data_IF_889903065038
#
_entry.id   IF_889903065038
#
_cell.length_a   1.000
_cell.length_b   1.000
_cell.length_c   1.000
_cell.angle_alpha   90.00
_cell.angle_beta   90.00
_cell.angle_gamma   90.00
#
_symmetry.space_group_name_H-M   'P 1'
#
loop_
_entity.id
_entity.type
_entity.pdbx_description
1 polymer ?
#
# COMPACT_ATOMS: atom_id res chain seq x y z
N UNK A 1 -40.94 63.44 9.52
CA UNK A 1 -40.34 62.35 9.25
C UNK A 1 -39.23 61.89 8.56
N UNK A 2 -38.24 61.16 9.61
CA UNK A 2 -37.01 61.27 9.97
C UNK A 2 -36.40 60.48 8.67
N UNK A 3 -35.20 60.76 7.77
CA UNK A 3 -35.08 60.47 6.08
C UNK A 3 -33.89 59.31 7.16
N UNK A 4 -34.36 57.88 7.01
CA UNK A 4 -33.26 56.41 7.32
C UNK A 4 -32.51 56.36 6.35
N UNK A 5 -31.28 57.03 6.60
CA UNK A 5 -30.23 56.94 4.95
C UNK A 5 -29.78 55.33 5.92
N UNK A 6 -29.52 54.36 5.02
CA UNK A 6 -29.55 53.17 4.33
C UNK A 6 -27.52 53.46 4.41
N UNK A 7 -26.99 52.36 5.46
CA UNK A 7 -25.75 52.46 4.82
C UNK A 7 -25.05 51.87 4.20
N UNK A 8 -24.04 52.21 3.35
CA UNK A 8 -23.08 51.22 2.90
C UNK A 8 -22.85 49.94 2.48
N UNK A 9 -23.42 48.89 1.85
CA UNK A 9 -23.17 47.57 1.70
C UNK A 9 -21.89 47.65 1.77
N UNK A 10 -20.99 46.47 2.99
CA UNK A 10 -19.75 46.41 2.96
C UNK A 10 -19.29 45.07 1.31
N UNK A 11 -18.48 45.47 0.57
CA UNK A 11 -17.72 44.70 -0.22
C UNK A 11 -17.68 42.89 0.69
N UNK A 12 -18.07 41.99 -0.37
CA UNK A 12 -17.96 40.85 -0.52
C UNK A 12 -16.94 40.33 -0.56
N UNK A 13 -16.60 39.03 0.84
CA UNK A 13 -15.17 38.87 0.49
C UNK A 13 -14.88 38.15 -0.42
N UNK A 14 -12.80 38.18 -0.65
CA UNK A 14 -12.50 37.81 -2.23
C UNK A 14 -13.00 36.21 -1.98
N UNK A 15 -13.74 35.26 -3.29
CA UNK A 15 -13.68 34.23 -3.38
C UNK A 15 -12.48 33.00 -2.71
N UNK A 16 -12.84 32.07 -2.11
CA UNK A 16 -11.73 31.26 -1.62
C UNK A 16 -11.29 30.36 -2.83
N UNK A 17 -9.87 30.30 -3.27
CA UNK A 17 -9.14 29.51 -4.24
C UNK A 17 -10.15 28.59 -4.84
N UNK A 18 -10.04 28.40 -5.84
CA UNK A 18 -10.57 27.43 -6.61
C UNK A 18 -9.89 25.90 -5.82
N UNK A 19 -10.86 25.12 -5.53
CA UNK A 19 -10.06 23.99 -5.19
C UNK A 19 -9.52 23.20 -5.36
N UNK A 20 -8.07 22.50 -4.88
CA UNK A 20 -6.92 21.98 -5.83
C UNK A 20 -7.91 20.83 -6.03
N UNK A 21 -7.53 20.21 -7.83
CA UNK A 21 -7.64 19.35 -8.43
C UNK A 21 -8.07 18.19 -7.34
N UNK A 22 -9.11 17.63 -7.55
CA UNK A 22 -9.15 16.06 -6.71
C UNK A 22 -7.62 15.25 -6.98
N UNK A 23 -7.09 14.88 -5.80
CA UNK A 23 -5.63 14.60 -5.82
C UNK A 23 -6.04 12.87 -7.06
N UNK A 24 -5.44 12.77 -7.79
CA UNK A 24 -5.15 11.20 -8.82
C UNK A 24 -5.77 10.40 -7.55
N UNK A 25 -6.54 9.35 -8.75
CA UNK A 25 -6.67 8.29 -8.03
C UNK A 25 -5.62 7.16 -7.78
N UNK A 26 -5.82 6.92 -6.48
CA UNK A 26 -3.93 5.97 -5.66
C UNK A 26 -3.90 5.05 -6.69
N UNK A 27 -2.57 5.33 -7.44
CA UNK A 27 -2.38 4.03 -8.71
C UNK A 27 -1.98 3.01 -8.09
N UNK A 28 -2.51 2.45 -8.84
CA UNK A 28 -2.12 0.49 -8.25
C UNK A 28 -0.79 0.01 -8.75
N UNK A 29 0.11 0.26 -7.34
CA UNK A 29 1.47 -0.13 -7.29
C UNK A 29 1.53 -1.26 -6.70
N UNK A 30 1.87 -2.12 -7.79
CA UNK A 30 1.97 -4.16 -7.99
C UNK A 30 3.06 -4.26 -6.97
N UNK A 31 2.77 -5.26 -5.54
CA UNK A 31 3.48 -4.84 -4.12
C UNK A 31 3.56 -6.43 -4.29
N UNK A 32 4.54 -7.19 -3.86
CA UNK A 32 4.98 -8.26 -3.84
C UNK A 32 4.91 -8.75 -2.60
N UNK A 33 3.85 -9.91 -1.88
CA UNK A 33 3.88 -10.26 -0.74
C UNK A 33 4.31 -12.05 -0.07
N UNK A 34 5.19 -12.22 -0.10
CA UNK A 34 5.99 -13.34 0.51
C UNK A 34 5.60 -14.20 1.36
N UNK A 35 4.88 -15.40 1.55
CA UNK A 35 4.29 -16.19 2.75
C UNK A 35 5.20 -17.18 2.83
N UNK A 36 6.18 -17.63 3.49
CA UNK A 36 6.56 -19.09 3.89
C UNK A 36 5.77 -19.67 5.03
N UNK A 37 5.36 -20.88 4.58
CA UNK A 37 4.60 -21.72 5.68
C UNK A 37 4.97 -22.52 6.71
N UNK A 38 4.55 -23.03 7.45
CA UNK A 38 5.91 -24.24 8.33
C UNK A 38 5.35 -25.76 7.77
N UNK A 39 5.78 -26.12 8.48
CA UNK A 39 6.38 -27.92 8.30
C UNK A 39 4.29 -28.57 8.05
N UNK A 40 3.84 -27.63 9.17
CA UNK A 40 2.12 -28.33 9.43
C UNK A 40 1.28 -27.25 10.03
N UNK A 41 -0.02 -27.08 9.77
CA UNK A 41 -0.98 -26.45 10.14
C UNK A 41 -1.08 -25.32 9.65
N UNK A 42 -0.73 -24.47 8.40
CA UNK A 42 -0.60 -23.55 7.81
C UNK A 42 -1.74 -23.02 7.40
N UNK A 43 -2.69 -23.88 7.11
CA UNK A 43 -4.14 -23.31 7.39
C UNK A 43 -4.32 -22.28 8.57
N UNK A 44 -3.60 -21.95 9.26
CA UNK A 44 -3.94 -21.16 10.82
C UNK A 44 -3.47 -20.00 10.68
N UNK A 45 -2.84 -19.86 9.50
CA UNK A 45 -1.95 -18.53 9.09
C UNK A 45 -2.99 -17.28 8.41
N UNK A 46 -2.74 -16.07 8.57
CA UNK A 46 -3.50 -15.13 8.43
C UNK A 46 -2.77 -13.42 8.57
N UNK A 47 -3.35 -13.03 7.69
CA UNK A 47 -2.89 -11.67 7.66
C UNK A 47 -3.94 -10.51 6.97
N UNK A 48 -3.75 -9.44 7.54
CA UNK A 48 -4.63 -8.18 6.36
C UNK A 48 -3.14 -7.06 6.03
N UNK A 49 -3.72 -6.44 5.31
CA UNK A 49 -3.17 -4.84 4.70
C UNK A 49 -4.29 -3.83 4.87
N UNK A 50 -3.71 -2.81 5.49
CA UNK A 50 -4.49 -1.45 5.87
C UNK A 50 -6.18 -2.27 6.16
N UNK A 51 -6.07 -3.29 6.73
CA UNK A 51 -7.16 -3.73 7.81
C UNK A 51 -7.93 -4.75 6.81
N UNK A 52 -7.62 -4.27 5.54
CA UNK A 52 -8.47 -5.58 4.51
C UNK A 52 -7.39 -6.74 4.89
N UNK A 53 -8.46 -7.67 4.77
CA UNK A 53 -8.09 -9.00 4.89
C UNK A 53 -7.58 -9.80 3.10
N UNK A 54 -6.57 -9.84 3.69
CA UNK A 54 -5.81 -10.23 1.96
C UNK A 54 -5.76 -12.00 2.58
N UNK A 55 -5.31 -12.88 3.31
CA UNK A 55 -5.70 -14.07 3.62
C UNK A 55 -6.54 -14.65 5.01
N UNK A 56 -7.74 -15.56 5.02
CA UNK A 56 -7.49 -16.03 6.50
C UNK A 56 -7.55 -17.37 6.80
N UNK A 57 -6.99 -17.51 7.95
CA UNK A 57 -6.87 -18.49 8.78
C UNK A 57 -8.57 -19.01 8.71
N UNK A 58 -8.81 -20.90 8.41
CA UNK A 58 -10.38 -21.31 8.42
C UNK A 58 -11.09 -20.83 9.66
N UNK A 59 -10.18 -20.53 10.92
CA UNK A 59 -10.83 -20.60 12.09
C UNK A 59 -11.86 -19.27 12.86
N UNK A 60 -11.31 -17.94 11.96
CA UNK A 60 -11.34 -16.27 12.01
C UNK A 60 -12.72 -16.27 11.61
N UNK A 61 -13.71 -16.81 11.86
CA UNK A 61 -15.32 -16.57 11.65
C UNK A 61 -15.82 -15.97 12.56
N UNK A 62 -15.54 -14.64 12.67
CA UNK A 62 -16.81 -13.78 13.35
C UNK A 62 -16.79 -12.69 12.63
N UNK A 63 -18.34 -12.60 12.41
CA UNK A 63 -19.04 -11.33 11.78
C UNK A 63 -18.42 -9.95 11.51
N UNK A 64 -18.79 -9.59 10.75
CA UNK A 64 -18.29 -8.00 9.99
C UNK A 64 -17.04 -8.16 9.17
N UNK A 65 -16.27 -9.09 8.75
CA UNK A 65 -15.07 -8.88 7.73
C UNK A 65 -15.30 -9.47 6.22
N UNK A 66 -15.39 -8.48 5.78
CA UNK A 66 -15.53 -9.01 3.96
C UNK A 66 -14.46 -9.97 3.79
N UNK A 67 -14.85 -11.13 2.98
CA UNK A 67 -14.28 -12.41 2.78
C UNK A 67 -14.21 -12.14 1.29
N UNK A 68 -12.61 -12.75 1.44
CA UNK A 68 -12.14 -13.20 -0.28
C UNK A 68 -12.08 -15.26 -0.03
N UNK A 69 -12.78 -15.91 -0.33
CA UNK A 69 -12.24 -17.11 -0.83
C UNK A 69 -11.33 -17.14 0.34
N UNK A 70 -11.47 -17.99 1.20
CA UNK A 70 -11.86 -19.47 1.90
C UNK A 70 -10.34 -20.43 1.35
N UNK A 71 -9.71 -21.02 2.83
CA UNK A 71 -8.49 -21.85 2.61
C UNK A 71 -7.43 -22.20 1.55
N UNK A 72 -6.64 -21.26 1.98
CA UNK A 72 -5.24 -20.83 0.28
C UNK A 72 -3.84 -21.30 1.31
N UNK A 73 -3.34 -21.75 2.49
CA UNK A 73 -1.81 -22.09 2.42
C UNK A 73 -1.84 -23.66 2.88
N UNK A 74 -1.47 -23.93 2.08
CA UNK A 74 -0.60 -25.68 2.36
C UNK A 74 0.93 -25.33 2.96
N UNK A 75 0.59 -26.49 4.01
CA UNK A 75 1.96 -27.04 4.71
C UNK A 75 3.54 -26.99 3.55
N UNK A 76 4.56 -26.49 3.95
CA UNK A 76 5.73 -26.40 3.42
C UNK A 76 6.12 -25.55 1.91
N UNK A 77 4.83 -24.58 1.92
CA UNK A 77 5.26 -24.31 0.51
C UNK A 77 5.76 -22.38 1.00
N UNK A 78 5.97 -21.89 -0.16
CA UNK A 78 6.09 -20.73 -0.66
C UNK A 78 5.39 -19.89 -1.15
N UNK A 79 4.63 -18.89 -0.97
CA UNK A 79 3.68 -18.24 -1.71
C UNK A 79 4.39 -16.69 -2.11
N UNK A 80 4.11 -16.80 -3.35
CA UNK A 80 4.04 -15.07 -3.82
C UNK A 80 3.11 -14.47 -4.44
N UNK A 81 2.31 -13.66 -3.76
CA UNK A 81 0.98 -12.66 -4.20
C UNK A 81 1.14 -11.72 -4.43
N UNK A 82 0.74 -11.66 -5.75
CA UNK A 82 1.28 -9.55 -5.91
C UNK A 82 -0.28 -8.95 -5.84
N UNK A 83 -0.06 -7.71 -5.24
CA UNK A 83 -1.43 -6.93 -4.62
C UNK A 83 -1.16 -5.45 -5.36
N UNK A 84 -2.46 -4.85 -5.59
CA UNK A 84 -2.55 -3.69 -5.42
C UNK A 84 -2.27 -2.56 -4.71
N UNK A 85 -1.19 -1.99 -4.32
CA UNK A 85 -1.16 -0.95 -3.05
C UNK A 85 -1.10 0.32 -3.85
N UNK A 86 -1.48 1.31 -3.10
CA UNK A 86 -1.16 2.77 -3.43
C UNK A 86 0.18 3.56 -2.80
N UNK A 87 0.46 4.41 -3.31
CA UNK A 87 1.74 4.76 -2.56
C UNK A 87 1.80 5.46 -0.82
N UNK A 88 2.26 5.20 -0.09
CA UNK A 88 2.21 5.91 1.37
C UNK A 88 2.42 4.73 2.18
N UNK A 89 2.19 5.16 3.35
CA UNK A 89 2.28 3.88 4.50
C UNK A 89 1.33 2.94 4.36
N UNK A 90 1.58 1.73 4.69
CA UNK A 90 0.73 0.75 4.75
C UNK A 90 1.08 0.01 6.11
N UNK A 91 0.26 -0.60 6.65
CA UNK A 91 0.20 -1.53 7.70
C UNK A 91 -0.30 -2.94 7.50
N UNK A 92 0.42 -3.78 8.20
CA UNK A 92 0.41 -5.04 8.18
C UNK A 92 -0.23 -5.54 9.67
N UNK A 93 -0.72 -6.85 10.10
CA UNK A 93 -1.48 -7.39 10.89
C UNK A 93 -1.17 -8.68 10.87
N UNK A 94 -0.52 -9.84 11.57
CA UNK A 94 -0.48 -11.43 11.27
C UNK A 94 -1.69 -12.18 12.78
N UNK A 95 -1.98 -13.18 11.87
CA UNK A 95 -2.89 -13.80 12.69
C UNK A 95 -2.44 -15.29 12.82
N UNK A 96 -2.66 -16.13 13.62
CA UNK A 96 -2.86 -17.36 14.58
C UNK A 96 -3.83 -17.80 15.10
N UNK A 97 -4.59 -18.90 14.48
CA UNK A 97 -6.15 -19.30 14.99
C UNK A 97 -5.71 -20.21 16.26
N UNK A 98 -4.43 -21.09 16.18
CA UNK A 98 -3.84 -21.45 17.17
C UNK A 98 -3.44 -21.11 18.48
N UNK A 99 -2.70 -20.02 17.88
CA UNK A 99 -1.96 -19.08 18.89
C UNK A 99 -0.71 -19.84 19.87
N UNK A 100 0.18 -20.74 19.04
CA UNK A 100 1.12 -21.24 19.47
C UNK A 100 2.17 -21.21 18.37
N UNK A 101 2.03 -20.44 17.57
CA UNK A 101 2.63 -19.68 16.23
C UNK A 101 2.81 -20.28 15.41
N UNK A 102 3.71 -19.67 14.01
CA UNK A 102 3.92 -19.98 13.22
C UNK A 102 5.31 -21.10 12.25
N UNK A 103 5.95 -21.56 13.51
CA UNK A 103 7.02 -22.22 13.55
C UNK A 103 7.91 -22.29 12.20
N UNK A 104 8.39 -21.36 12.37
CA UNK A 104 9.39 -20.59 11.66
C UNK A 104 8.85 -20.59 10.20
N UNK A 105 7.52 -20.02 9.88
CA UNK A 105 6.67 -19.16 8.76
C UNK A 105 6.70 -17.54 9.28
N UNK A 106 6.87 -16.96 8.08
CA UNK A 106 6.89 -15.68 7.82
C UNK A 106 6.28 -15.03 6.96
N UNK A 107 5.82 -13.78 6.91
CA UNK A 107 5.21 -12.55 5.50
C UNK A 107 6.90 -11.80 5.16
N UNK A 108 7.01 -11.56 4.39
CA UNK A 108 7.54 -10.32 4.11
C UNK A 108 6.91 -9.84 2.90
N UNK A 109 7.20 -8.64 2.72
CA UNK A 109 6.82 -7.39 1.51
C UNK A 109 8.14 -7.46 0.71
N UNK A 110 7.77 -6.95 -0.77
CA UNK A 110 8.87 -6.22 -1.93
C UNK A 110 8.47 -5.48 -2.42
N UNK A 111 9.33 -4.86 -3.18
CA UNK A 111 8.57 -3.61 -4.18
C UNK A 111 8.24 -4.42 -5.46
N UNK A 112 7.38 -3.50 -6.68
CA UNK A 112 7.15 -3.90 -7.60
C UNK A 112 8.11 -4.51 -8.40
N UNK A 113 9.28 -4.43 -8.47
CA UNK A 113 10.25 -4.68 -9.47
C UNK A 113 10.66 -6.18 -8.74
N UNK A 114 10.60 -6.85 -7.95
CA UNK A 114 10.71 -7.89 -6.41
C UNK A 114 11.58 -7.78 -6.21
N UNK A 115 12.67 -6.63 -6.01
CA UNK A 115 13.94 -6.64 -6.10
C UNK A 115 14.25 -6.18 -4.90
N UNK A 116 13.53 -5.14 -3.90
CA UNK A 116 13.84 -4.33 -2.55
C UNK A 116 13.24 -4.92 -1.34
N UNK A 117 13.30 -5.65 -0.12
CA UNK A 117 12.88 -5.62 0.70
C UNK A 117 11.98 -4.07 1.40
N UNK A 118 10.93 -4.45 1.34
CA UNK A 118 10.13 -3.06 1.81
C UNK A 118 9.81 -3.48 3.35
N UNK A 119 9.33 -5.05 3.81
CA UNK A 119 9.02 -5.57 4.77
C UNK A 119 10.29 -6.34 4.95
N UNK A 120 10.69 -6.92 6.20
CA UNK A 120 11.50 -7.76 6.84
C UNK A 120 11.04 -9.04 7.08
N UNK A 121 11.04 -10.30 7.32
CA UNK A 121 10.68 -11.39 7.70
C UNK A 121 9.95 -11.33 8.68
N UNK A 122 8.49 -11.21 9.05
CA UNK A 122 7.51 -11.07 10.12
C UNK A 122 6.43 -12.22 10.64
N UNK A 123 7.30 -12.79 11.67
CA UNK A 123 6.38 -14.01 12.03
C UNK A 123 5.39 -13.95 13.82
N UNK A 124 4.76 -14.96 14.20
CA UNK A 124 4.00 -14.47 15.04
C UNK A 124 3.77 -15.55 15.97
N UNK A 125 4.08 -15.31 16.86
CA UNK A 125 4.37 -16.82 18.22
C UNK A 125 3.10 -16.75 19.35
N UNK A 126 2.29 -16.41 18.84
CA UNK A 126 0.37 -16.39 19.47
C UNK A 126 -0.16 -15.51 18.65
N UNK A 127 -1.74 -15.86 19.11
CA UNK A 127 -2.97 -15.26 17.95
C UNK A 127 -2.68 -14.37 17.31
N UNK A 128 -1.88 -13.26 17.76
CA UNK A 128 -1.40 -12.18 17.09
C UNK A 128 -0.33 -11.19 16.86
N UNK A 129 0.07 -10.83 16.11
CA UNK A 129 1.62 -9.63 16.07
C UNK A 129 1.37 -8.64 14.93
N UNK A 130 2.14 -7.90 15.40
CA UNK A 130 1.52 -6.63 14.40
C UNK A 130 0.88 -5.04 15.24
N UNK A 131 0.31 -4.34 14.27
CA UNK A 131 0.88 -3.89 12.76
C UNK A 131 1.96 -3.61 12.68
N UNK A 132 2.45 -3.71 11.82
CA UNK A 132 4.11 -3.34 11.18
C UNK A 132 4.01 -2.92 9.89
N UNK A 133 4.50 -1.75 10.13
CA UNK A 133 4.39 -0.69 8.84
C UNK A 133 5.61 -0.95 7.74
N UNK A 134 5.13 -0.42 6.37
CA UNK A 134 5.95 -0.37 5.73
C UNK A 134 5.59 0.39 4.57
N UNK A 135 6.82 0.94 3.46
CA UNK A 135 6.37 2.65 2.67
C UNK A 135 6.36 2.38 1.88
N UNK A 136 5.36 2.52 0.93
CA UNK A 136 5.71 2.50 -0.85
C UNK A 136 5.94 3.90 -1.44
N UNK A 137 7.21 4.08 -1.58
CA UNK A 137 7.27 5.42 -1.65
C UNK A 137 7.11 5.28 -3.60
N UNK A 138 6.80 6.57 -3.86
CA UNK A 138 6.73 7.16 -4.76
C UNK A 138 8.30 7.15 -5.19
N UNK A 139 9.16 6.25 -5.11
CA UNK A 139 10.40 6.71 -5.90
C UNK A 139 10.33 7.05 -7.42
N UNK A 140 10.66 8.01 -7.26
CA UNK A 140 10.32 9.52 -8.74
C UNK A 140 10.70 8.16 -9.67
N UNK A 141 9.27 7.62 -10.60
CA UNK A 141 9.95 7.67 -12.01
C UNK A 141 9.84 8.89 -12.57
N UNK A 142 11.11 9.58 -12.27
CA UNK A 142 11.81 10.23 -12.48
C UNK A 142 12.86 10.43 -13.41
N UNK A 143 13.36 9.49 -13.95
CA UNK A 143 14.36 9.16 -15.00
C UNK A 143 13.66 8.56 -16.49
N UNK A 144 13.51 9.31 -17.38
CA UNK A 144 13.50 9.87 -18.48
C UNK A 144 12.38 10.80 -19.09
N UNK A 145 11.98 11.63 -18.49
CA UNK A 145 11.53 13.07 -19.90
C UNK A 145 12.41 14.23 -19.56
N UNK A 146 13.33 13.57 -20.11
CA UNK A 146 14.12 15.13 -20.68
C UNK A 146 14.26 15.04 -22.37
N UNK A 147 13.11 16.16 -22.29
CA UNK A 147 12.84 16.27 -24.08
C UNK A 147 14.38 16.23 -24.70
N UNK A 148 14.77 15.53 -25.41
CA UNK A 148 16.13 15.33 -26.02
C UNK A 148 15.96 16.28 -27.12
N UNK A 149 16.35 17.57 -26.56
CA UNK A 149 16.50 19.04 -26.96
C UNK A 149 17.52 18.24 -28.64
N UNK A 150 17.20 17.71 -29.51
CA UNK A 150 18.54 17.90 -30.87
C UNK A 150 19.07 18.99 -31.03
N UNK A 151 20.21 19.22 -30.24
CA UNK A 151 21.55 20.29 -30.57
C UNK A 151 22.11 19.96 -31.87
N UNK A 152 21.40 20.95 -33.17
CA UNK A 152 21.70 20.23 -34.48
C UNK A 152 24.23 20.22 -34.66
N UNK A 153 23.99 19.25 -34.87
CA UNK A 153 25.88 19.10 -34.61
C UNK A 153 26.54 19.88 -35.89
N UNK A 154 26.81 21.03 -35.62
CA UNK A 154 27.63 22.03 -36.14
C UNK A 154 28.78 21.05 -36.17
N UNK A 155 29.41 20.33 -37.64
CA UNK A 155 30.64 19.67 -37.62
C UNK A 155 31.79 21.43 -38.13
N UNK A 156 32.77 21.43 -37.82
CA UNK A 156 33.95 22.60 -37.76
C UNK A 156 33.96 21.97 -39.62
N UNK A 157 33.86 22.76 -40.22
CA UNK A 157 35.04 22.82 -41.97
C UNK A 157 36.12 22.74 -41.50
N UNK A 158 37.37 21.76 -42.27
CA UNK A 158 38.64 22.20 -41.88
C UNK A 158 38.99 23.30 -42.78
N UNK A 159 40.20 24.03 -42.24
CA UNK A 159 40.85 25.36 -43.66
C UNK A 159 41.11 24.55 -44.54
#
# INVERSE_FOLDING_TARGET
MEIVQAEPVPPSPPMPPPALPPSPPSACVPTTVEIKTPRYWAYEMGYTIDGTITHQSSDLITSNRPMTNSNQFKNNKLFLHTICLGFGEHSIELFDSYGDGWDNGYLSVFDPAGGNSLLSPKTVTSYQAGPYSFMLAETQFSVLEEPITLQPKTTPRPP
#
